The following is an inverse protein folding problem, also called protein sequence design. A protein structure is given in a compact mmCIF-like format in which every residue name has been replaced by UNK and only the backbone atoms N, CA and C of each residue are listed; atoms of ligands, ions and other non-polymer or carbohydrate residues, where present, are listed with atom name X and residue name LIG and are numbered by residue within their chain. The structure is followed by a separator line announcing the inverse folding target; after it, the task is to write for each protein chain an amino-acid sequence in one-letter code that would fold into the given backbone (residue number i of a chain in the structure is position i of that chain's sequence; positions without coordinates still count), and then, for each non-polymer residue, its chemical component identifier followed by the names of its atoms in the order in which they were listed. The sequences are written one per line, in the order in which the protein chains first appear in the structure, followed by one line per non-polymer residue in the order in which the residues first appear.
data_IF_089021250298
#
_entry.id   IF_089021250298
#
_cell.length_a   1.000
_cell.length_b   1.000
_cell.length_c   1.000
_cell.angle_alpha   90.00
_cell.angle_beta   90.00
_cell.angle_gamma   90.00
#
_symmetry.space_group_name_H-M   'P 1'
#
loop_
_entity.id
_entity.type
_entity.pdbx_description
1 polymer ?
#
# COMPACT_ATOMS: atom_id res chain seq x y z
N UNK A 1 -11.15 -31.23 -66.43
CA UNK A 1 -10.78 -29.64 -66.96
C UNK A 1 -9.41 -29.37 -67.38
N UNK A 2 -8.76 -29.18 -68.45
CA UNK A 2 -7.80 -28.82 -69.06
C UNK A 2 -7.43 -27.51 -68.35
N UNK A 3 -6.31 -27.17 -67.86
CA UNK A 3 -5.71 -25.51 -67.39
C UNK A 3 -5.72 -24.92 -68.99
N UNK A 4 -6.09 -23.76 -69.26
CA UNK A 4 -5.31 -23.40 -70.41
C UNK A 4 -3.65 -22.73 -69.97
N UNK A 5 -3.24 -22.80 -71.29
CA UNK A 5 -1.80 -22.61 -71.43
C UNK A 5 -1.31 -21.60 -70.73
N UNK A 6 -1.86 -20.43 -70.70
CA UNK A 6 -1.69 -19.33 -70.22
C UNK A 6 -1.67 -19.31 -68.35
N UNK A 7 -2.55 -20.14 -67.65
CA UNK A 7 -2.65 -20.56 -66.52
C UNK A 7 -1.73 -21.64 -65.91
N UNK A 8 -1.07 -22.88 -66.67
CA UNK A 8 -0.11 -22.77 -66.60
C UNK A 8 1.40 -22.36 -66.70
N UNK A 9 1.46 -21.39 -67.33
CA UNK A 9 2.57 -20.27 -67.12
C UNK A 9 2.80 -19.87 -65.60
N UNK A 10 1.80 -19.07 -65.02
CA UNK A 10 1.53 -18.45 -63.94
C UNK A 10 2.01 -19.23 -63.08
N UNK A 11 1.24 -20.70 -62.74
CA UNK A 11 1.58 -21.70 -61.87
C UNK A 11 2.80 -21.43 -62.12
N UNK A 12 3.67 -21.88 -63.11
CA UNK A 12 5.10 -22.31 -63.31
C UNK A 12 5.98 -21.43 -62.60
N UNK A 13 5.45 -19.92 -62.99
CA UNK A 13 6.16 -18.89 -62.24
C UNK A 13 6.58 -19.19 -60.76
N UNK A 14 4.90 -19.12 -60.16
CA UNK A 14 4.60 -18.87 -59.13
C UNK A 14 5.28 -20.14 -58.20
N UNK A 15 5.50 -20.94 -59.14
CA UNK A 15 6.29 -22.23 -58.46
C UNK A 15 7.88 -21.94 -58.22
N UNK A 16 8.65 -20.88 -59.23
CA UNK A 16 9.85 -20.79 -59.21
C UNK A 16 10.19 -19.75 -58.71
N UNK A 17 9.26 -18.60 -58.56
CA UNK A 17 9.93 -17.39 -57.25
C UNK A 17 8.84 -17.73 -56.06
N UNK A 18 8.78 -18.81 -55.59
CA UNK A 18 8.23 -19.63 -54.27
C UNK A 18 6.80 -19.02 -53.48
N UNK A 19 5.80 -18.58 -54.21
CA UNK A 19 5.15 -17.49 -53.96
C UNK A 19 3.95 -19.00 -53.81
N UNK A 20 4.31 -20.01 -54.70
CA UNK A 20 2.92 -21.37 -53.89
C UNK A 20 2.98 -21.72 -52.53
N UNK A 21 1.72 -21.87 -52.55
CA UNK A 21 1.44 -22.68 -50.93
C UNK A 21 2.01 -24.35 -51.34
N UNK A 22 1.74 -24.62 -49.77
CA UNK A 22 2.68 -26.14 -49.98
C UNK A 22 1.78 -27.15 -50.62
N UNK A 23 0.17 -26.71 -50.84
CA UNK A 23 -0.82 -27.65 -51.20
C UNK A 23 -0.64 -27.63 -52.84
N UNK A 24 -0.37 -26.25 -53.37
CA UNK A 24 -0.70 -26.02 -54.83
C UNK A 24 0.74 -26.25 -55.04
N UNK A 25 2.12 -26.23 -54.63
CA UNK A 25 3.14 -26.67 -54.99
C UNK A 25 3.47 -28.05 -55.10
N UNK A 26 2.95 -28.53 -54.18
CA UNK A 26 2.74 -30.54 -54.21
C UNK A 26 1.51 -30.92 -55.75
N UNK A 27 0.91 -30.47 -55.80
CA UNK A 27 -0.43 -30.37 -56.96
C UNK A 27 0.57 -30.25 -58.19
N UNK A 28 1.43 -28.95 -58.48
CA UNK A 28 2.05 -29.05 -59.13
C UNK A 28 3.35 -29.49 -59.78
N UNK A 29 4.27 -30.38 -58.13
CA UNK A 29 5.24 -31.73 -58.69
C UNK A 29 4.58 -32.76 -59.42
N UNK A 30 3.03 -32.84 -58.88
CA UNK A 30 2.41 -34.04 -59.49
C UNK A 30 2.69 -33.97 -60.71
N UNK A 31 1.97 -33.13 -61.37
CA UNK A 31 1.64 -32.52 -62.77
C UNK A 31 2.89 -32.87 -63.64
N UNK A 32 4.08 -32.55 -63.42
CA UNK A 32 5.08 -32.09 -63.44
C UNK A 32 5.70 -33.61 -63.81
N UNK A 33 5.27 -34.16 -63.08
CA UNK A 33 5.73 -35.37 -63.22
C UNK A 33 5.53 -36.65 -64.45
N UNK A 34 4.06 -35.78 -64.87
CA UNK A 34 2.80 -36.75 -65.66
C UNK A 34 2.67 -36.49 -66.73
N UNK A 35 3.51 -35.21 -67.00
CA UNK A 35 3.21 -34.36 -68.63
C UNK A 35 4.73 -33.86 -68.88
N UNK A 36 5.25 -34.30 -70.01
CA UNK A 36 6.46 -34.07 -70.95
C UNK A 36 6.95 -32.65 -71.08
N UNK A 37 5.60 -32.23 -71.88
CA UNK A 37 5.41 -31.01 -72.26
C UNK A 37 5.52 -29.82 -70.95
N UNK A 38 5.07 -29.71 -69.81
CA UNK A 38 5.61 -28.80 -68.97
C UNK A 38 6.76 -29.41 -68.19
N UNK A 39 7.49 -30.30 -68.36
CA UNK A 39 8.92 -30.55 -68.38
C UNK A 39 9.40 -29.90 -68.79
N UNK A 40 9.25 -29.85 -69.90
CA UNK A 40 10.24 -29.17 -71.31
C UNK A 40 10.49 -27.52 -70.76
N UNK A 41 8.94 -26.75 -70.47
CA UNK A 41 8.75 -25.83 -70.18
C UNK A 41 9.81 -25.25 -69.15
N UNK A 42 9.40 -26.22 -68.20
CA UNK A 42 10.03 -25.82 -66.37
C UNK A 42 11.60 -25.72 -66.37
N UNK A 43 12.08 -26.98 -67.35
CA UNK A 43 13.27 -26.85 -67.34
C UNK A 43 14.11 -25.86 -68.66
N UNK A 44 13.13 -25.26 -69.53
CA UNK A 44 13.69 -23.91 -70.48
C UNK A 44 13.83 -22.72 -69.24
N UNK A 45 12.87 -22.62 -68.46
CA UNK A 45 12.16 -21.29 -67.50
C UNK A 45 13.52 -21.36 -66.42
N UNK A 46 13.75 -22.64 -65.26
CA UNK A 46 14.94 -22.96 -65.39
C UNK A 46 16.27 -22.48 -65.26
N UNK A 47 16.83 -23.07 -67.05
CA UNK A 47 17.98 -22.47 -67.85
C UNK A 47 18.35 -20.81 -68.10
N UNK A 48 16.61 -20.31 -68.41
CA UNK A 48 16.90 -18.87 -68.18
C UNK A 48 17.30 -18.17 -66.98
N UNK A 49 16.49 -18.81 -66.09
CA UNK A 49 16.38 -17.34 -64.73
C UNK A 49 18.29 -18.30 -64.08
N UNK A 50 19.04 -19.34 -64.24
CA UNK A 50 20.25 -19.88 -63.97
C UNK A 50 21.30 -18.56 -64.69
N UNK A 51 20.73 -18.39 -66.74
CA UNK A 51 21.48 -17.83 -67.16
C UNK A 51 21.83 -16.41 -67.12
N UNK A 52 20.41 -15.64 -65.75
CA UNK A 52 20.19 -14.51 -66.33
C UNK A 52 20.97 -14.38 -64.08
N UNK A 53 20.94 -15.39 -63.36
CA UNK A 53 21.67 -15.55 -62.59
C UNK A 53 22.72 -15.25 -62.44
N UNK A 54 23.50 -16.07 -63.29
CA UNK A 54 25.16 -16.06 -63.91
C UNK A 54 25.01 -14.77 -64.39
N UNK A 55 24.68 -13.93 -64.88
CA UNK A 55 25.32 -12.22 -65.27
C UNK A 55 25.97 -11.65 -63.85
N UNK A 56 26.79 -10.96 -63.95
CA UNK A 56 27.52 -10.50 -62.87
C UNK A 56 26.94 -9.47 -62.47
N UNK A 57 26.58 -9.53 -61.08
CA UNK A 57 25.93 -9.24 -60.26
C UNK A 57 26.76 -7.80 -60.09
N UNK A 58 26.41 -6.66 -59.98
CA UNK A 58 27.55 -5.18 -59.91
C UNK A 58 27.95 -5.62 -58.50
N UNK A 59 29.22 -5.15 -57.96
CA UNK A 59 29.58 -5.68 -56.65
C UNK A 59 28.99 -4.82 -55.55
N UNK A 60 27.61 -5.17 -54.44
CA UNK A 60 27.25 -4.22 -53.73
C UNK A 60 28.02 -3.10 -52.90
N UNK A 61 27.77 -1.68 -53.39
CA UNK A 61 28.28 -0.92 -52.69
C UNK A 61 28.78 -1.22 -51.07
N UNK A 62 29.99 -1.25 -50.69
CA UNK A 62 30.59 -1.48 -49.36
C UNK A 62 29.49 -0.74 -48.26
N UNK A 63 29.12 0.75 -48.80
CA UNK A 63 28.39 1.34 -47.89
C UNK A 63 27.11 0.68 -47.69
N UNK A 64 26.29 0.13 -48.99
CA UNK A 64 25.03 -0.39 -48.46
C UNK A 64 25.37 -1.73 -47.94
N UNK A 65 26.20 -2.56 -47.55
CA UNK A 65 26.77 -3.71 -46.75
C UNK A 65 26.42 -3.24 -45.22
N UNK A 66 27.69 -2.12 -44.99
CA UNK A 66 27.71 -1.74 -43.83
C UNK A 66 25.93 -1.11 -42.96
N UNK A 67 25.63 -0.55 -44.37
CA UNK A 67 24.37 0.39 -43.71
C UNK A 67 23.15 -1.13 -43.15
N UNK A 68 23.05 -1.77 -44.10
CA UNK A 68 22.14 -3.25 -43.90
C UNK A 68 22.84 -3.63 -42.68
N UNK A 69 24.03 -3.95 -42.43
CA UNK A 69 24.47 -4.90 -41.54
C UNK A 69 24.75 -4.09 -39.78
N UNK A 70 24.44 -2.53 -39.93
CA UNK A 70 23.94 -1.80 -39.12
C UNK A 70 22.50 -2.32 -38.71
N UNK A 71 21.82 -1.90 -39.52
CA UNK A 71 20.74 -1.97 -38.99
C UNK A 71 20.19 -3.13 -38.34
N UNK A 72 20.54 -4.78 -38.89
CA UNK A 72 20.34 -5.85 -39.06
C UNK A 72 20.62 -5.91 -37.20
N UNK A 73 22.25 -5.72 -36.86
CA UNK A 73 22.61 -5.70 -35.94
C UNK A 73 22.26 -4.42 -34.51
N UNK A 74 21.62 -3.34 -34.71
CA UNK A 74 20.68 -2.59 -34.33
C UNK A 74 19.43 -3.18 -34.16
N UNK A 75 18.86 -3.79 -35.02
CA UNK A 75 17.84 -4.44 -34.71
C UNK A 75 17.64 -6.00 -34.10
N UNK A 76 18.77 -5.75 -32.98
CA UNK A 76 18.61 -6.83 -32.63
C UNK A 76 17.90 -5.97 -31.52
N UNK A 77 16.66 -6.19 -31.40
CA UNK A 77 15.45 -5.88 -30.29
C UNK A 77 16.41 -6.74 -28.98
N UNK A 78 16.79 -5.89 -28.16
CA UNK A 78 16.92 -5.82 -27.17
C UNK A 78 15.88 -5.88 -26.18
N UNK A 79 15.14 -7.40 -26.39
CA UNK A 79 13.64 -7.84 -25.44
C UNK A 79 14.65 -7.55 -23.69
N UNK A 80 13.75 -6.68 -23.32
CA UNK A 80 13.96 -6.32 -22.58
C UNK A 80 13.36 -7.33 -21.43
N UNK A 81 13.65 -8.15 -21.35
CA UNK A 81 13.20 -9.70 -20.92
C UNK A 81 13.21 -9.21 -19.15
N UNK A 82 12.46 -8.39 -18.93
CA UNK A 82 11.94 -8.48 -16.90
C UNK A 82 12.31 -9.95 -16.32
N UNK A 83 13.73 -9.79 -15.95
CA UNK A 83 13.77 -11.10 -15.19
C UNK A 83 12.33 -11.52 -14.53
N UNK A 84 12.04 -12.43 -14.33
CA UNK A 84 10.98 -12.69 -13.74
C UNK A 84 11.77 -12.71 -12.17
N UNK A 85 12.88 -12.56 -11.49
CA UNK A 85 13.15 -12.40 -10.44
C UNK A 85 12.87 -10.96 -10.07
N UNK A 86 12.90 -9.80 -11.28
CA UNK A 86 12.65 -8.42 -10.80
C UNK A 86 10.53 -8.21 -10.76
N UNK A 87 10.23 -9.16 -11.61
CA UNK A 87 8.92 -8.89 -11.17
C UNK A 87 8.14 -9.94 -10.23
N UNK A 88 8.88 -10.50 -9.74
CA UNK A 88 8.85 -11.49 -8.04
C UNK A 88 9.12 -10.49 -6.95
N UNK A 89 10.28 -9.81 -7.32
CA UNK A 89 10.76 -8.93 -6.37
C UNK A 89 9.79 -7.62 -6.24
N UNK A 90 9.00 -7.19 -7.45
CA UNK A 90 7.95 -6.34 -7.41
C UNK A 90 6.59 -6.26 -6.34
N UNK A 91 6.60 -7.86 -6.84
CA UNK A 91 5.38 -8.57 -5.93
C UNK A 91 5.08 -8.30 -4.61
N UNK A 92 6.62 -8.99 -3.94
CA UNK A 92 6.91 -8.95 -2.66
C UNK A 92 6.61 -7.89 -2.29
N UNK A 93 7.09 -6.71 -2.88
CA UNK A 93 7.60 -5.24 -2.46
C UNK A 93 6.34 -4.56 -2.28
N UNK A 94 5.58 -4.95 -3.37
CA UNK A 94 4.21 -4.04 -3.18
C UNK A 94 3.29 -4.97 -2.04
N UNK A 95 3.05 -6.39 -2.11
CA UNK A 95 2.89 -7.07 -0.72
C UNK A 95 3.22 -6.50 0.65
N UNK A 96 4.44 -5.94 0.62
CA UNK A 96 5.12 -5.49 2.00
C UNK A 96 4.71 -3.78 2.20
N UNK A 97 4.53 -3.28 1.13
CA UNK A 97 4.31 -2.28 1.08
C UNK A 97 2.67 -1.88 1.86
N UNK A 98 1.93 -2.91 1.00
CA UNK A 98 0.89 -2.63 1.08
C UNK A 98 0.25 -3.33 2.39
N UNK A 99 0.75 -4.20 2.95
CA UNK A 99 0.82 -4.64 4.52
C UNK A 99 1.26 -3.71 5.42
N UNK A 100 1.95 -3.07 5.33
CA UNK A 100 2.53 -2.05 6.15
C UNK A 100 1.71 -0.81 5.85
N UNK A 101 0.97 -0.44 4.98
CA UNK A 101 -0.34 0.54 4.68
C UNK A 101 -1.43 0.16 5.78
N UNK A 102 -1.82 -1.19 5.52
CA UNK A 102 -2.83 -1.87 5.94
C UNK A 102 -2.92 -1.84 7.62
N UNK A 103 -1.36 -2.07 8.18
CA UNK A 103 -1.26 -1.57 9.94
C UNK A 103 -0.68 -0.29 10.13
N UNK A 104 -0.83 0.64 9.40
CA UNK A 104 -0.25 1.95 9.88
C UNK A 104 -2.08 2.92 9.93
N UNK A 105 -2.78 2.09 8.81
CA UNK A 105 -4.22 2.64 8.80
C UNK A 105 -5.23 2.21 9.68
N UNK A 106 -4.81 0.66 10.10
CA UNK A 106 -5.45 0.13 11.11
C UNK A 106 -5.33 0.46 12.68
N UNK A 107 -4.47 0.86 12.79
CA UNK A 107 -3.42 1.31 14.22
C UNK A 107 -4.27 2.92 14.46
N UNK A 108 -4.07 3.79 13.08
CA UNK A 108 -4.36 5.29 13.09
C UNK A 108 -6.09 5.09 13.58
N UNK A 109 -7.01 4.21 13.18
CA UNK A 109 -8.40 3.72 13.04
C UNK A 109 -8.44 3.50 14.49
N UNK A 110 -8.20 2.88 14.97
CA UNK A 110 -7.96 1.81 16.77
C UNK A 110 -7.84 3.40 17.71
N UNK A 111 -6.56 4.31 16.96
CA UNK A 111 -6.12 5.07 18.03
C UNK A 111 -7.44 6.37 18.13
N UNK A 112 -8.59 6.83 16.73
CA UNK A 112 -9.37 7.74 16.72
C UNK A 112 -10.09 7.13 17.63
N UNK A 113 -10.89 5.74 17.75
CA UNK A 113 -11.81 5.00 18.56
C UNK A 113 -11.57 5.22 20.08
N UNK A 114 -9.97 4.84 20.46
CA UNK A 114 -9.69 5.04 21.60
C UNK A 114 -10.31 6.29 22.11
N UNK A 115 -10.04 7.43 21.33
CA UNK A 115 -9.92 9.02 21.27
C UNK A 115 -11.44 8.88 21.86
N UNK A 116 -12.46 8.54 20.60
CA UNK A 116 -13.76 9.01 21.13
C UNK A 116 -13.83 7.79 22.13
N UNK A 117 -13.57 6.88 22.58
CA UNK A 117 -14.24 6.10 24.12
C UNK A 117 -13.87 6.65 25.15
N UNK A 118 -12.80 7.59 24.99
CA UNK A 118 -11.76 8.16 26.30
C UNK A 118 -12.69 9.32 26.76
N UNK A 119 -13.36 10.45 25.38
CA UNK A 119 -14.11 11.63 25.66
C UNK A 119 -15.18 10.55 25.88
N UNK A 120 -16.19 9.79 25.46
CA UNK A 120 -17.27 9.06 25.95
C UNK A 120 -17.53 8.76 27.31
N UNK A 121 -16.28 8.43 27.65
CA UNK A 121 -16.34 8.35 28.69
C UNK A 121 -16.16 9.82 30.09
N UNK A 122 -15.69 10.44 29.35
CA UNK A 122 -15.38 11.85 30.33
C UNK A 122 -17.12 12.24 30.58
N UNK A 123 -17.62 12.11 28.87
CA UNK A 123 -19.19 13.04 29.17
C UNK A 123 -19.91 12.12 30.06
N UNK A 124 -19.86 10.62 30.19
CA UNK A 124 -20.84 9.87 30.82
C UNK A 124 -20.65 10.18 32.42
N UNK A 125 -19.46 10.71 32.81
CA UNK A 125 -18.74 10.58 34.48
C UNK A 125 -19.66 12.44 34.30
N UNK A 126 -19.85 13.19 33.42
CA UNK A 126 -20.29 14.58 33.72
C UNK A 126 -21.49 14.22 33.85
N UNK A 127 -22.41 13.59 33.17
CA UNK A 127 -23.53 12.83 33.07
C UNK A 127 -23.99 12.12 34.36
N UNK A 128 -23.50 11.47 34.99
CA UNK A 128 -23.89 10.79 36.42
C UNK A 128 -23.87 11.76 37.41
N UNK A 129 -24.80 11.40 38.66
CA UNK A 129 -25.09 12.39 39.68
C UNK A 129 -23.68 12.68 40.23
N UNK A 130 -22.57 12.17 40.51
CA UNK A 130 -21.15 12.35 40.73
C UNK A 130 -20.11 11.93 39.76
N UNK A 131 -19.20 12.92 39.35
CA UNK A 131 -18.50 12.15 38.67
C UNK A 131 -17.16 11.47 38.55
N UNK A 132 -17.43 11.03 39.58
CA UNK A 132 -16.31 9.84 40.64
C UNK A 132 -17.21 8.93 41.40
N UNK A 133 -16.18 7.56 41.70
CA UNK A 133 -16.98 6.63 42.34
C UNK A 133 -16.53 6.64 43.70
N UNK A 134 -15.42 7.10 44.04
CA UNK A 134 -14.66 7.82 45.43
C UNK A 134 -14.66 9.07 45.54
N UNK A 135 -15.51 10.17 46.40
CA UNK A 135 -15.42 11.33 46.65
C UNK A 135 -14.27 11.05 47.58
N UNK A 136 -13.24 11.84 47.23
CA UNK A 136 -12.28 12.40 48.39
C UNK A 136 -10.78 13.13 47.02
N UNK A 137 -10.65 14.43 48.22
CA UNK A 137 -9.28 15.79 47.68
C UNK A 137 -8.38 14.68 48.22
N UNK A 138 -8.28 13.45 49.32
CA UNK A 138 -6.72 13.40 49.77
C UNK A 138 -6.54 12.19 48.82
N UNK A 139 -4.80 11.74 48.29
CA UNK A 139 -4.53 11.40 47.53
C UNK A 139 -3.91 10.15 48.64
N UNK A 140 -4.31 10.11 49.88
CA UNK A 140 -3.53 8.81 50.33
C UNK A 140 -5.36 8.10 50.87
N UNK A 141 -6.29 8.46 50.66
CA UNK A 141 -7.53 7.85 50.61
C UNK A 141 -7.77 7.24 48.76
N UNK A 142 -8.00 8.09 47.44
CA UNK A 142 -7.59 7.77 46.63
C UNK A 142 -6.96 6.29 45.63
N UNK A 143 -5.83 6.60 46.39
CA UNK A 143 -4.90 5.81 45.54
C UNK A 143 -4.55 4.17 46.17
N UNK A 144 -5.05 4.02 47.85
CA UNK A 144 -5.55 2.56 48.04
C UNK A 144 -6.82 2.19 47.15
N UNK A 145 -7.62 3.07 47.47
CA UNK A 145 -9.40 2.56 46.74
C UNK A 145 -8.94 2.28 45.26
N UNK A 146 -7.97 2.59 44.36
CA UNK A 146 -7.57 2.12 42.92
C UNK A 146 -6.83 0.61 43.26
N UNK A 147 -5.81 0.73 44.01
CA UNK A 147 -5.16 -0.40 44.32
C UNK A 147 -5.91 -1.81 44.77
N UNK A 148 -6.68 -1.47 45.27
CA UNK A 148 -8.07 -2.73 45.58
C UNK A 148 -8.73 -3.10 44.59
N UNK A 149 -8.79 -2.14 43.50
CA UNK A 149 -10.38 -2.69 42.07
C UNK A 149 -9.15 -3.01 40.75
N UNK A 150 -8.34 -2.01 40.61
CA UNK A 150 -7.49 -2.76 39.59
C UNK A 150 -6.23 -3.32 39.49
N UNK A 151 -5.87 -3.80 38.58
CA UNK A 151 -3.94 -3.96 38.58
C UNK A 151 -3.10 -2.78 38.47
N UNK A 152 -3.51 -2.09 37.89
CA UNK A 152 -2.63 -0.61 37.31
C UNK A 152 -3.08 0.80 38.40
N UNK A 153 -2.63 0.93 39.09
CA UNK A 153 -2.76 2.08 39.99
C UNK A 153 -2.07 3.44 38.91
N UNK A 154 -3.27 4.14 39.44
CA UNK A 154 -2.78 5.66 38.77
C UNK A 154 -1.92 6.68 39.32
N UNK A 155 -1.17 7.53 39.09
CA UNK A 155 -0.55 8.20 40.10
C UNK A 155 -1.79 9.35 40.55
N UNK A 156 -2.02 9.80 41.96
CA UNK A 156 -2.64 10.26 41.90
C UNK A 156 -1.63 11.87 42.62
N UNK A 157 -1.75 12.91 42.12
CA UNK A 157 -0.87 14.30 42.86
C UNK A 157 -2.07 15.11 43.55
N UNK A 158 -1.75 15.46 44.64
CA UNK A 158 -2.20 16.39 44.85
C UNK A 158 -1.83 18.24 44.23
N UNK A 159 -2.37 18.60 43.43
CA UNK A 159 -2.45 19.93 42.12
C UNK A 159 -3.12 20.83 42.85
N UNK A 160 -3.42 20.94 43.82
CA UNK A 160 -5.23 21.74 44.69
C UNK A 160 -4.38 23.61 44.71
N UNK A 161 -2.43 23.22 44.56
CA UNK A 161 -2.31 24.68 44.83
C UNK A 161 -1.71 25.70 43.62
N UNK A 162 -2.51 24.36 42.54
CA UNK A 162 -1.69 25.16 41.01
C UNK A 162 -3.20 25.01 40.42
N UNK A 163 -4.05 25.22 41.12
CA UNK A 163 -5.57 25.22 40.65
C UNK A 163 -6.43 23.85 40.03
N UNK A 164 -5.76 23.05 40.25
CA UNK A 164 -6.36 21.70 39.75
C UNK A 164 -6.19 20.60 41.13
N UNK A 165 -7.66 21.39 42.12
CA UNK A 165 -8.41 20.13 43.26
C UNK A 165 -8.44 18.40 42.82
N UNK A 166 -8.05 18.03 43.27
CA UNK A 166 -8.34 16.30 43.30
C UNK A 166 -9.69 16.03 43.99
N UNK A 167 -10.99 15.67 43.15
CA UNK A 167 -12.03 15.84 43.57
C UNK A 167 -12.24 14.02 43.90
N UNK A 168 -12.03 13.04 43.02
CA UNK A 168 -11.65 11.68 43.26
C UNK A 168 -11.63 10.88 42.36
N UNK A 169 -11.88 9.41 42.07
CA UNK A 169 -11.53 9.02 41.46
C UNK A 169 -12.70 7.92 40.85
N UNK A 170 -12.55 7.24 39.08
CA UNK A 170 -13.76 6.14 39.11
C UNK A 170 -12.87 5.16 38.56
N UNK A 171 -13.46 3.90 37.60
CA UNK A 171 -13.02 3.02 37.04
C UNK A 171 -14.05 2.87 35.43
N UNK A 172 -13.34 3.56 34.43
CA UNK A 172 -14.12 3.70 33.24
C UNK A 172 -13.76 2.42 32.33
N UNK A 173 -14.21 2.09 31.13
CA UNK A 173 -14.19 0.98 30.48
C UNK A 173 -13.75 1.62 28.77
N UNK A 174 -12.41 1.29 28.48
CA UNK A 174 -11.93 2.39 27.29
C UNK A 174 -11.52 0.88 26.67
N UNK A 175 -11.99 0.23 25.60
CA UNK A 175 -11.32 -0.85 24.32
C UNK A 175 -11.65 -2.11 25.12
N UNK A 176 -12.94 -2.50 25.82
CA UNK A 176 -13.65 -3.55 26.35
C UNK A 176 -12.54 -3.60 27.63
N UNK A 177 -11.49 -2.90 27.89
CA UNK A 177 -10.34 -2.58 29.51
C UNK A 177 -10.78 -1.55 30.46
N UNK A 178 -10.42 -2.06 31.89
CA UNK A 178 -11.26 -1.22 32.61
C UNK A 178 -9.99 -0.31 32.59
N UNK A 179 -10.01 0.78 33.10
CA UNK A 179 -9.15 1.80 32.92
C UNK A 179 -9.24 2.94 34.34
N UNK A 180 -8.22 3.07 35.60
CA UNK A 180 -8.60 4.28 36.27
C UNK A 180 -8.61 5.78 35.28
N UNK A 181 -9.60 6.51 35.91
CA UNK A 181 -9.88 8.07 35.82
C UNK A 181 -9.60 8.72 37.39
N UNK A 182 -8.51 9.61 37.22
CA UNK A 182 -8.58 10.93 38.65
C UNK A 182 -9.50 12.03 37.98
N UNK A 183 -9.93 12.03 38.84
CA UNK A 183 -10.59 13.64 38.72
C UNK A 183 -10.68 14.65 39.30
N UNK A 184 -10.30 15.37 38.41
CA UNK A 184 -9.80 16.43 38.86
C UNK A 184 -10.68 17.86 38.91
N UNK A 185 -10.77 19.38 39.53
CA UNK A 185 -11.45 20.14 38.86
C UNK A 185 -10.72 21.68 38.89
N UNK A 186 -10.66 22.26 37.71
CA UNK A 186 -10.02 23.36 37.69
C UNK A 186 -11.64 24.24 37.56
N UNK A 187 -12.04 25.45 39.06
CA UNK A 187 -13.18 25.89 38.75
C UNK A 187 -14.41 24.95 39.21
N UNK A 188 -15.45 25.46 37.90
CA UNK A 188 -16.49 24.60 37.51
C UNK A 188 -16.17 23.81 36.28
N UNK A 189 -14.53 23.74 35.98
CA UNK A 189 -14.05 22.23 35.02
C UNK A 189 -14.06 21.56 35.49
N UNK A 190 -14.71 19.89 34.89
CA UNK A 190 -14.09 18.52 35.30
C UNK A 190 -12.89 18.26 34.57
N UNK A 191 -11.77 18.01 35.24
CA UNK A 191 -10.55 17.66 34.21
C UNK A 191 -10.43 16.26 34.48
N UNK A 192 -10.98 15.33 32.93
CA UNK A 192 -10.77 13.41 33.46
C UNK A 192 -9.74 13.28 33.15
N UNK A 193 -8.47 12.41 34.09
CA UNK A 193 -6.94 12.45 33.66
C UNK A 193 -7.00 10.35 33.72
N UNK A 194 -7.28 9.47 32.64
CA UNK A 194 -7.45 8.55 32.74
C UNK A 194 -6.21 7.98 32.03
N UNK A 195 -5.66 7.38 32.44
CA UNK A 195 -4.65 6.14 32.21
C UNK A 195 -4.13 4.97 31.86
N UNK A 196 -4.04 4.87 30.29
CA UNK A 196 -3.99 3.62 29.43
C UNK A 196 -2.79 2.97 29.89
N UNK A 197 -2.46 2.04 29.05
CA UNK A 197 -1.10 1.31 29.15
C UNK A 197 -0.11 1.81 28.03
N UNK A 198 1.53 1.89 28.42
CA UNK A 198 2.47 2.50 28.25
C UNK A 198 2.32 2.25 26.30
N UNK A 199 2.74 3.14 25.73
CA UNK A 199 2.96 3.03 24.49
C UNK A 199 1.49 3.23 23.59
N UNK A 200 0.58 3.47 24.19
CA UNK A 200 -0.73 3.96 23.92
C UNK A 200 -1.23 5.59 23.49
N UNK A 201 -0.26 6.37 23.50
CA UNK A 201 -0.38 7.77 23.26
C UNK A 201 -1.36 7.82 21.75
N UNK A 202 -2.27 8.81 22.00
CA UNK A 202 -3.38 9.75 21.32
C UNK A 202 -3.11 10.52 20.57
N UNK A 203 -3.34 11.09 19.26
CA UNK A 203 -3.23 12.02 18.77
C UNK A 203 -4.01 13.31 20.01
N UNK A 204 -4.18 14.23 19.89
CA UNK A 204 -4.27 16.09 20.33
C UNK A 204 -5.96 15.72 19.68
N UNK A 205 -6.83 15.89 19.75
CA UNK A 205 -8.28 15.67 19.50
C UNK A 205 -9.13 16.94 19.90
N UNK A 206 -10.30 17.28 19.61
CA UNK A 206 -11.23 18.44 19.93
C UNK A 206 -12.65 17.23 19.53
N UNK A 207 -13.45 17.63 19.88
CA UNK A 207 -14.72 16.44 19.61
C UNK A 207 -15.90 17.40 20.78
N UNK A 208 -17.01 17.77 20.06
CA UNK A 208 -18.26 18.31 20.95
C UNK A 208 -17.75 19.51 21.78
N UNK A 209 -16.88 19.74 21.69
CA UNK A 209 -16.30 20.82 22.73
C UNK A 209 -15.58 20.64 23.97
N UNK A 210 -15.10 19.25 23.87
CA UNK A 210 -14.13 18.57 24.71
C UNK A 210 -13.28 18.48 24.19
N UNK A 211 -11.62 18.75 25.01
CA UNK A 211 -10.35 18.79 24.09
C UNK A 211 -9.75 17.47 25.01
N UNK A 212 -8.88 16.21 24.00
CA UNK A 212 -7.98 15.06 24.94
C UNK A 212 -6.72 15.43 24.69
N UNK A 213 -5.70 15.75 25.35
CA UNK A 213 -4.24 15.82 25.30
C UNK A 213 -3.37 14.71 25.90
N UNK A 214 -2.40 14.06 25.43
CA UNK A 214 -2.31 12.70 25.73
C UNK A 214 -0.80 12.52 26.27
N UNK A 215 -0.08 12.66 26.71
CA UNK A 215 1.24 12.13 27.38
C UNK A 215 2.04 10.85 28.15
N UNK A 216 2.79 10.37 27.97
CA UNK A 216 3.22 9.26 28.30
C UNK A 216 4.65 9.00 29.09
N UNK A 217 4.85 8.20 30.17
CA UNK A 217 6.45 8.26 30.66
C UNK A 217 6.16 7.04 30.43
N UNK A 218 7.57 6.46 31.27
CA UNK A 218 8.28 4.99 31.52
C UNK A 218 7.00 3.91 31.95
N UNK A 219 5.95 3.81 32.91
CA UNK A 219 4.78 3.55 33.11
C UNK A 219 3.69 3.12 32.86
N UNK A 220 3.17 4.29 32.02
CA UNK A 220 1.67 4.81 31.33
C UNK A 220 1.30 5.82 30.59
N UNK A 221 0.72 5.91 29.48
CA UNK A 221 -0.11 6.86 28.70
C UNK A 221 -0.95 7.53 29.50
N UNK A 222 -1.07 8.75 29.97
CA UNK A 222 -2.12 9.29 30.22
C UNK A 222 -2.96 10.25 29.15
N UNK A 223 -4.54 10.34 29.10
CA UNK A 223 -4.95 10.78 28.49
C UNK A 223 -6.20 11.99 29.40
N UNK A 224 -5.81 13.46 29.17
CA UNK A 224 -6.57 14.22 30.00
C UNK A 224 -7.43 14.93 29.09
N UNK A 225 -8.57 14.66 29.41
CA UNK A 225 -9.83 15.36 29.01
C UNK A 225 -10.65 16.22 29.85
N UNK A 226 -11.23 17.52 29.16
CA UNK A 226 -11.97 18.54 29.70
C UNK A 226 -12.57 19.76 28.63
N UNK A 227 -13.60 20.49 28.68
CA UNK A 227 -13.99 21.18 28.21
C UNK A 227 -13.11 22.69 28.65
N UNK A 228 -11.86 22.58 29.23
CA UNK A 228 -11.16 23.71 28.83
C UNK A 228 -10.48 24.29 27.91
N UNK A 229 -10.09 25.83 27.41
CA UNK A 229 -8.87 26.05 25.91
C UNK A 229 -7.96 25.04 26.42
N UNK A 230 -7.39 24.68 25.39
CA UNK A 230 -6.30 24.12 24.55
C UNK A 230 -5.30 24.69 25.84
N UNK A 231 -4.84 25.84 25.60
CA UNK A 231 -3.44 26.50 26.69
C UNK A 231 -3.22 26.05 27.88
N UNK A 232 -5.28 25.80 28.67
CA UNK A 232 -5.19 25.55 29.94
C UNK A 232 -4.93 24.08 30.55
N UNK A 233 -6.27 23.06 29.55
CA UNK A 233 -5.36 21.59 29.53
C UNK A 233 -3.77 21.35 29.00
N UNK A 234 -3.30 22.18 28.25
CA UNK A 234 -1.38 21.79 28.23
C UNK A 234 -0.84 22.52 29.62
N UNK A 235 -1.43 23.42 30.04
CA UNK A 235 -0.92 23.82 31.75
C UNK A 235 -1.11 22.47 32.31
N UNK A 236 -2.14 21.78 32.51
CA UNK A 236 -2.47 20.94 33.63
C UNK A 236 -1.12 19.93 33.55
N UNK A 237 -1.07 19.44 32.01
CA UNK A 237 -0.40 18.52 31.38
C UNK A 237 0.98 19.02 31.94
N UNK A 238 1.50 20.02 31.89
CA UNK A 238 2.68 20.58 32.48
C UNK A 238 3.18 20.74 34.19
N UNK A 239 1.65 20.91 34.60
CA UNK A 239 1.86 20.83 36.30
C UNK A 239 1.99 18.95 36.98
N UNK A 240 1.37 18.34 36.17
CA UNK A 240 1.60 16.63 36.02
C UNK A 240 2.61 16.47 36.22
N UNK A 241 2.79 16.56 35.32
CA UNK A 241 4.38 16.22 34.87
C UNK A 241 5.28 16.67 35.41
N UNK A 242 5.98 17.92 36.00
CA UNK A 242 6.48 18.63 36.54
C UNK A 242 6.16 17.44 38.22
N UNK A 243 5.22 17.40 38.78
CA UNK A 243 5.01 16.96 40.16
C UNK A 243 5.34 15.33 40.08
N UNK A 244 5.27 15.05 39.21
CA UNK A 244 5.34 13.44 38.76
C UNK A 244 6.76 12.82 38.44
N UNK A 245 7.63 13.91 38.12
CA UNK A 245 9.08 13.81 38.21
C UNK A 245 9.99 13.17 39.53
#
# INVERSE_FOLDING_TARGET
MRASPDDDDLELQAYLDGECDTDAARAFEQRLAGDESLRLRFEQMLALSNALRAIPQEDMPQTLRARVGATVAGASSRERRWSWQALAAAVIVGVLISAAAMLTLDRYRSRQDLVQQVIASHVRGLLAPQPFDIASSDSHVVRPWFASRIARSPQVLNLAQQGFKLTGGRIDIVGNTPVPTVVYRHDTHVVSLTMLAPGMSLPVASQSGYQALSWSDSKATYVAVCDLPVKDLANFRRIFTAASS
#
